data_IF_296579507187
#
_entry.id   IF_296579507187
#
_cell.length_a   1.000
_cell.length_b   1.000
_cell.length_c   1.000
_cell.angle_alpha   90.00
_cell.angle_beta   90.00
_cell.angle_gamma   90.00
#
_symmetry.space_group_name_H-M   'P 1'
#
loop_
_entity.id
_entity.type
_entity.pdbx_description
1 polymer ?
#
# COMPACT_ATOMS: atom_id res chain seq x y z
N UNK A 1 78.55 75.84 8.87
CA UNK A 1 78.22 74.82 9.28
C UNK A 1 77.87 73.93 8.36
N UNK A 2 77.79 72.87 7.06
CA UNK A 2 76.84 72.52 6.06
C UNK A 2 76.50 71.02 6.91
N UNK A 3 75.22 70.69 7.02
CA UNK A 3 75.31 69.35 6.96
C UNK A 3 74.68 68.49 6.26
N UNK A 4 74.97 67.85 5.52
CA UNK A 4 74.95 66.84 4.30
C UNK A 4 74.12 65.67 4.52
N UNK A 5 73.18 66.24 4.27
CA UNK A 5 71.90 64.71 3.84
C UNK A 5 72.08 63.75 2.90
N UNK A 6 72.78 62.73 3.67
CA UNK A 6 72.84 61.54 2.79
C UNK A 6 71.02 60.84 2.69
N UNK A 7 70.85 60.61 1.42
CA UNK A 7 69.76 60.37 0.91
C UNK A 7 70.13 58.23 0.78
N UNK A 8 69.76 57.54 1.33
CA UNK A 8 69.75 56.13 1.26
C UNK A 8 68.20 55.93 0.32
N UNK A 9 68.55 55.03 -0.89
CA UNK A 9 67.36 54.53 -1.80
C UNK A 9 67.41 53.52 -1.15
N UNK A 10 66.24 52.75 -1.03
CA UNK A 10 65.80 51.59 -0.74
C UNK A 10 65.10 50.70 -2.02
N UNK A 11 65.51 49.83 -2.36
CA UNK A 11 64.93 49.15 -3.30
C UNK A 11 64.52 48.02 -3.18
N UNK A 12 62.93 48.23 -3.46
CA UNK A 12 62.33 46.99 -2.75
C UNK A 12 62.20 45.88 -3.87
N UNK A 13 61.95 44.69 -4.00
CA UNK A 13 62.09 43.86 -4.84
C UNK A 13 60.89 43.33 -4.60
N UNK A 14 60.06 43.64 -5.35
CA UNK A 14 58.73 42.53 -5.08
C UNK A 14 58.64 41.25 -5.75
N UNK A 15 58.55 40.36 -4.70
CA UNK A 15 58.54 39.07 -4.69
C UNK A 15 57.02 38.41 -5.24
N UNK A 16 56.91 38.54 -6.74
CA UNK A 16 55.39 37.98 -7.03
C UNK A 16 55.35 36.54 -6.95
N UNK A 17 54.50 36.40 -5.79
CA UNK A 17 53.64 34.88 -5.47
C UNK A 17 52.51 34.67 -6.40
N UNK A 18 52.91 33.68 -7.08
CA UNK A 18 51.79 32.88 -8.25
C UNK A 18 51.39 31.84 -7.43
N UNK A 19 50.30 32.05 -6.72
CA UNK A 19 49.30 31.34 -5.98
C UNK A 19 48.62 30.21 -7.49
N UNK A 20 49.52 29.06 -6.91
CA UNK A 20 48.55 27.63 -8.06
C UNK A 20 47.44 27.85 -7.13
N UNK A 21 46.52 28.59 -8.23
CA UNK A 21 44.73 27.78 -7.95
C UNK A 21 44.65 26.13 -7.82
N UNK A 22 44.63 25.33 -6.43
CA UNK A 22 44.33 24.04 -6.74
C UNK A 22 42.89 23.99 -6.80
N UNK A 23 42.65 23.18 -8.17
CA UNK A 23 40.97 23.09 -8.35
C UNK A 23 40.58 22.19 -7.36
N UNK A 24 39.31 22.96 -6.76
CA UNK A 24 38.82 22.50 -5.57
C UNK A 24 37.89 20.97 -6.29
N UNK A 25 38.36 20.18 -5.20
CA UNK A 25 37.39 18.88 -5.95
C UNK A 25 35.97 18.84 -5.93
N UNK A 26 36.18 18.03 -6.71
CA UNK A 26 34.19 18.44 -7.22
C UNK A 26 33.67 17.78 -6.08
N UNK A 27 32.43 17.92 -5.12
CA UNK A 27 32.02 16.92 -4.01
C UNK A 27 31.47 15.87 -4.90
N UNK A 28 31.65 14.47 -3.70
CA UNK A 28 30.89 13.57 -4.79
C UNK A 28 29.18 13.86 -3.99
N UNK A 29 28.55 13.81 -5.56
CA UNK A 29 27.12 14.56 -5.55
C UNK A 29 26.79 12.62 -5.08
N UNK A 30 25.83 13.10 -4.10
CA UNK A 30 24.95 12.13 -3.33
C UNK A 30 24.65 11.47 -4.53
N UNK A 31 24.53 9.99 -5.04
CA UNK A 31 23.28 9.29 -5.78
C UNK A 31 21.78 9.33 -4.81
N UNK A 32 20.96 9.53 -5.58
CA UNK A 32 19.47 9.74 -4.87
C UNK A 32 19.48 8.06 -5.15
N UNK A 33 18.59 7.77 -3.92
CA UNK A 33 18.09 6.29 -3.64
C UNK A 33 16.90 6.26 -4.55
N UNK A 34 16.98 4.53 -5.23
CA UNK A 34 15.76 4.96 -6.26
C UNK A 34 14.41 4.60 -5.04
N UNK A 35 13.26 4.62 -6.05
CA UNK A 35 11.81 5.07 -5.38
C UNK A 35 11.30 4.08 -5.41
N UNK A 36 10.63 3.34 -4.52
CA UNK A 36 9.59 2.57 -4.11
C UNK A 36 8.04 3.52 -3.94
N UNK A 37 7.21 2.77 -5.23
CA UNK A 37 5.87 3.37 -4.94
C UNK A 37 4.78 2.49 -4.23
N UNK A 38 4.35 3.12 -3.40
CA UNK A 38 3.84 1.83 -1.85
C UNK A 38 2.66 1.25 -2.54
N UNK A 39 1.45 2.34 -3.38
CA UNK A 39 0.19 2.04 -4.13
C UNK A 39 0.71 0.61 -4.89
N UNK A 40 1.64 0.97 -5.91
CA UNK A 40 1.51 -0.23 -6.71
C UNK A 40 2.25 -1.88 -6.02
N UNK A 41 3.16 -1.27 -4.85
CA UNK A 41 3.80 -2.74 -4.41
C UNK A 41 1.96 -3.30 -3.63
N UNK A 42 1.53 -2.98 -3.30
CA UNK A 42 0.37 -3.07 -2.08
C UNK A 42 -0.55 -3.43 -3.57
N UNK A 43 -0.66 -3.35 -4.38
CA UNK A 43 -1.93 -3.57 -5.27
C UNK A 43 -1.41 -4.79 -5.88
N UNK A 44 -0.12 -5.49 -6.37
CA UNK A 44 1.00 -6.32 -6.57
C UNK A 44 0.30 -7.40 -5.39
N UNK A 45 1.03 -6.71 -4.48
CA UNK A 45 0.75 -7.93 -3.14
C UNK A 45 -1.10 -8.46 -3.18
N UNK A 46 -1.89 -7.93 -3.40
CA UNK A 46 -3.01 -8.30 -4.06
C UNK A 46 -3.07 -8.97 -5.08
N UNK A 47 -2.86 -8.74 -6.18
CA UNK A 47 -3.22 -9.15 -7.18
C UNK A 47 -2.22 -10.69 -7.98
N UNK A 48 -1.26 -10.69 -7.34
CA UNK A 48 0.03 -11.51 -7.73
C UNK A 48 0.06 -13.21 -7.36
N UNK A 49 -0.28 -12.88 -5.90
CA UNK A 49 -0.59 -14.15 -5.34
C UNK A 49 -1.69 -15.09 -5.88
N UNK A 50 -2.69 -14.40 -6.54
CA UNK A 50 -4.18 -14.74 -7.02
C UNK A 50 -3.97 -15.63 -8.26
N UNK A 51 -2.96 -15.05 -9.20
CA UNK A 51 -2.42 -15.46 -10.60
C UNK A 51 -1.97 -16.70 -10.46
N UNK A 52 -2.34 -17.38 -11.57
CA UNK A 52 -1.83 -18.96 -11.98
C UNK A 52 -0.53 -18.59 -12.47
N UNK A 53 -0.39 -17.52 -12.91
CA UNK A 53 0.88 -17.23 -13.54
C UNK A 53 1.87 -16.42 -12.91
N UNK A 54 3.17 -16.24 -13.43
CA UNK A 54 3.94 -15.42 -12.61
C UNK A 54 3.86 -14.03 -13.61
N UNK A 55 3.23 -13.62 -13.93
CA UNK A 55 2.73 -12.30 -14.71
C UNK A 55 2.92 -11.13 -13.60
N UNK A 56 3.67 -10.03 -13.79
CA UNK A 56 3.78 -9.21 -12.99
C UNK A 56 2.63 -8.06 -13.23
N UNK A 57 2.20 -7.44 -11.98
CA UNK A 57 1.21 -6.62 -12.11
C UNK A 57 1.60 -5.27 -12.65
N UNK A 58 1.02 -4.99 -13.56
CA UNK A 58 1.32 -3.83 -14.59
C UNK A 58 1.13 -2.51 -13.95
N UNK A 59 2.52 -1.89 -14.08
CA UNK A 59 3.21 -0.68 -13.20
C UNK A 59 3.80 -0.90 -11.66
N UNK A 60 3.85 -2.16 -11.52
CA UNK A 60 4.50 -2.37 -9.96
C UNK A 60 6.12 -3.19 -9.94
N UNK A 61 6.41 -3.80 -11.41
CA UNK A 61 7.77 -4.46 -10.92
C UNK A 61 9.23 -3.45 -10.48
N UNK A 62 9.36 -2.71 -10.85
CA UNK A 62 10.75 -1.85 -10.57
C UNK A 62 9.92 -1.96 -8.89
N UNK A 63 9.64 -1.35 -8.57
CA UNK A 63 8.78 -0.88 -7.02
C UNK A 63 9.25 -2.31 -5.92
N UNK A 64 8.50 -3.51 -6.56
CA UNK A 64 8.38 -5.12 -6.44
C UNK A 64 9.71 -5.08 -6.28
N UNK A 65 10.54 -5.34 -7.02
CA UNK A 65 12.33 -5.93 -7.48
C UNK A 65 13.01 -4.95 -6.59
N UNK A 66 12.49 -3.69 -5.98
CA UNK A 66 13.42 -2.73 -5.22
C UNK A 66 13.27 -3.88 -3.59
N UNK A 67 11.74 -3.94 -3.39
CA UNK A 67 11.34 -4.86 -1.99
C UNK A 67 12.04 -5.97 -2.08
N UNK A 68 12.00 -6.76 -2.62
CA UNK A 68 12.75 -8.31 -3.31
C UNK A 68 14.14 -8.28 -2.60
N UNK A 69 15.26 -7.39 -3.86
CA UNK A 69 15.97 -7.11 -3.35
C UNK A 69 16.91 -6.69 -1.68
N UNK A 70 15.64 -5.87 -1.02
CA UNK A 70 16.13 -5.53 -0.18
C UNK A 70 15.46 -6.71 1.29
N UNK A 71 14.36 -7.43 0.99
CA UNK A 71 14.67 -8.64 1.62
C UNK A 71 15.27 -9.66 1.59
N UNK A 72 16.25 -10.21 0.03
CA UNK A 72 17.57 -10.79 0.02
C UNK A 72 18.60 -10.42 0.54
N UNK A 73 18.66 -9.49 0.37
CA UNK A 73 19.76 -8.71 1.21
C UNK A 73 19.80 -8.52 2.49
N UNK A 74 18.42 -8.69 3.92
CA UNK A 74 18.20 -8.95 4.84
C UNK A 74 18.21 -10.96 5.31
N UNK A 75 18.21 -11.96 4.13
CA UNK A 75 18.16 -13.03 4.30
C UNK A 75 16.96 -13.38 4.37
N UNK A 76 15.92 -12.86 4.06
CA UNK A 76 14.66 -13.71 4.68
C UNK A 76 13.75 -13.83 3.00
N UNK A 77 14.46 -13.23 1.80
CA UNK A 77 13.79 -14.02 0.54
C UNK A 77 15.09 -14.60 -0.49
N UNK A 78 15.00 -15.71 -1.35
CA UNK A 78 16.04 -16.29 -2.19
C UNK A 78 16.37 -15.17 -3.23
N UNK A 79 17.46 -15.16 -3.67
CA UNK A 79 17.70 -14.46 -4.96
C UNK A 79 16.47 -14.53 -6.39
N UNK A 80 16.14 -16.03 -6.22
CA UNK A 80 15.62 -16.33 -7.21
C UNK A 80 14.35 -15.99 -7.31
N UNK A 81 13.85 -15.50 -6.31
CA UNK A 81 12.66 -14.34 -6.78
C UNK A 81 12.12 -12.90 -6.58
N UNK A 82 13.90 -12.88 -7.00
CA UNK A 82 14.26 -11.03 -6.88
C UNK A 82 13.37 -11.33 -8.88
N UNK A 83 12.09 -11.24 -8.81
CA UNK A 83 11.41 -11.06 -10.40
C UNK A 83 10.66 -10.06 -10.28
N UNK A 84 10.19 -9.36 -9.39
CA UNK A 84 8.57 -8.28 -9.39
C UNK A 84 7.46 -8.76 -9.18
N UNK A 85 7.33 -9.88 -9.46
CA UNK A 85 5.93 -10.42 -9.24
C UNK A 85 5.67 -10.82 -7.27
N UNK A 86 4.80 -9.70 -7.05
CA UNK A 86 4.36 -10.41 -5.41
C UNK A 86 4.09 -11.11 -5.09
N UNK A 87 4.90 -12.33 -5.45
CA UNK A 87 3.58 -13.68 -5.09
C UNK A 87 3.53 -14.09 -3.63
N UNK A 88 3.42 -15.09 -3.43
CA UNK A 88 2.98 -16.08 -2.13
C UNK A 88 4.54 -16.20 -1.55
N UNK A 89 5.43 -15.99 -2.21
CA UNK A 89 6.83 -16.15 -1.74
C UNK A 89 7.84 -14.90 -1.25
N UNK A 90 6.89 -13.90 -2.12
CA UNK A 90 7.25 -12.52 -1.42
C UNK A 90 6.29 -12.27 -0.09
N UNK A 91 5.34 -12.11 0.06
CA UNK A 91 4.78 -12.46 0.96
C UNK A 91 5.06 -13.16 2.22
N UNK A 92 5.32 -14.56 2.35
CA UNK A 92 5.92 -14.79 2.90
C UNK A 92 7.36 -14.42 3.62
N UNK A 93 8.19 -14.07 2.97
CA UNK A 93 9.24 -12.99 3.06
C UNK A 93 9.32 -12.44 4.22
N UNK A 94 8.27 -11.07 3.47
CA UNK A 94 7.32 -9.74 3.85
C UNK A 94 7.39 -10.36 5.62
N UNK A 95 6.06 -11.31 5.58
CA UNK A 95 5.80 -11.72 7.13
C UNK A 95 6.81 -12.07 7.68
N UNK A 96 8.35 -13.24 7.40
CA UNK A 96 9.26 -13.31 7.83
C UNK A 96 9.92 -12.20 8.39
N UNK A 97 10.10 -10.95 7.96
CA UNK A 97 10.71 -10.14 7.75
C UNK A 97 10.35 -9.08 8.76
N UNK A 98 8.95 -8.77 8.71
CA UNK A 98 8.14 -8.32 9.76
C UNK A 98 7.91 -8.96 11.43
N UNK A 99 8.10 -10.33 11.05
CA UNK A 99 8.35 -10.56 12.55
C UNK A 99 9.71 -10.61 12.94
N UNK A 100 11.20 -9.97 12.53
CA UNK A 100 11.88 -10.24 12.95
C UNK A 100 11.83 -8.74 13.46
N UNK A 101 11.05 -7.43 13.19
CA UNK A 101 11.02 -6.45 13.25
C UNK A 101 10.26 -6.62 14.90
N UNK A 102 9.59 -7.72 15.45
CA UNK A 102 8.74 -8.39 16.10
C UNK A 102 7.37 -8.11 16.33
N UNK A 103 6.23 -7.39 15.31
CA UNK A 103 5.47 -7.88 14.71
C UNK A 103 4.61 -8.91 14.68
N UNK A 104 3.30 -9.55 15.21
CA UNK A 104 2.85 -10.46 15.53
C UNK A 104 1.28 -10.42 14.70
N UNK A 105 0.58 -11.66 14.48
CA UNK A 105 -0.53 -11.84 14.08
C UNK A 105 -0.73 -11.10 13.10
N UNK A 106 -1.92 -10.18 12.82
CA UNK A 106 -1.95 -9.27 11.50
C UNK A 106 -0.88 -8.46 11.33
N UNK A 107 -0.24 -7.79 12.14
CA UNK A 107 0.40 -7.31 12.01
C UNK A 107 2.15 -7.63 11.09
N UNK A 108 2.00 -9.23 11.33
CA UNK A 108 2.93 -9.87 10.25
C UNK A 108 2.01 -10.99 9.27
N UNK A 109 1.24 -10.06 8.33
CA UNK A 109 0.92 -11.10 7.59
C UNK A 109 1.34 -11.08 6.37
N UNK A 110 2.27 -10.00 6.16
CA UNK A 110 3.08 -10.38 4.83
C UNK A 110 2.55 -8.83 4.00
N UNK A 111 1.52 -8.14 4.46
CA UNK A 111 0.86 -7.08 3.89
C UNK A 111 1.93 -5.68 3.96
N UNK A 112 2.80 -5.10 3.18
CA UNK A 112 3.48 -4.34 3.44
C UNK A 112 3.13 -2.72 4.10
N UNK A 113 3.15 -2.44 5.26
CA UNK A 113 2.76 -1.42 5.98
C UNK A 113 3.71 -0.44 6.21
N UNK A 114 2.97 1.23 5.88
CA UNK A 114 4.21 2.51 5.74
C UNK A 114 5.54 1.91 6.62
N UNK A 115 5.38 1.74 7.96
CA UNK A 115 7.06 2.27 8.46
C UNK A 115 7.68 0.61 8.47
N UNK A 116 7.22 -0.68 8.32
CA UNK A 116 7.94 -1.65 7.69
C UNK A 116 8.41 -1.47 6.00
N UNK A 117 7.80 -1.31 5.11
CA UNK A 117 8.02 -0.77 3.88
C UNK A 117 9.20 0.48 4.06
N UNK A 118 8.77 1.52 5.13
CA UNK A 118 10.15 2.27 5.20
C UNK A 118 11.68 2.08 5.62
N UNK A 119 11.31 1.17 6.80
CA UNK A 119 12.42 0.69 7.70
C UNK A 119 13.24 -0.66 6.83
N UNK A 120 12.70 -1.23 5.89
CA UNK A 120 13.15 -2.56 4.94
C UNK A 120 14.54 -1.61 3.93
N UNK A 121 13.66 -0.61 3.45
CA UNK A 121 14.06 0.13 2.21
C UNK A 121 15.04 1.11 3.26
N UNK A 122 15.50 1.47 4.48
CA UNK A 122 16.75 2.65 5.00
C UNK A 122 17.49 2.85 3.89
N UNK A 123 18.36 2.11 3.91
CA UNK A 123 19.81 2.50 2.91
C UNK A 123 19.38 2.30 1.41
N UNK A 124 18.16 1.93 1.11
CA UNK A 124 18.75 0.84 -0.17
C UNK A 124 17.15 1.34 -1.51
N UNK A 125 16.08 2.06 -0.83
CA UNK A 125 15.28 3.09 -1.76
C UNK A 125 14.65 3.93 -0.35
N UNK A 126 13.60 5.17 -1.43
CA UNK A 126 12.47 6.30 -0.45
C UNK A 126 11.55 5.50 -0.82
N UNK A 127 10.27 5.19 0.29
CA UNK A 127 8.96 5.56 -0.11
C UNK A 127 8.29 6.74 -0.80
N UNK A 128 7.68 5.87 -1.44
CA UNK A 128 6.36 7.22 -2.28
C UNK A 128 5.16 6.40 -2.33
N UNK A 129 4.08 7.73 -2.36
CA UNK A 129 2.58 7.05 -2.56
C UNK A 129 2.27 5.99 -1.37
N UNK A 130 2.60 7.18 -0.05
CA UNK A 130 2.18 6.30 1.14
C UNK A 130 0.92 5.52 1.29
N UNK A 131 0.74 4.95 2.18
CA UNK A 131 -1.11 3.79 2.56
C UNK A 131 -0.88 3.63 3.63
N UNK A 132 -1.79 4.15 4.27
CA UNK A 132 -2.10 3.88 5.74
C UNK A 132 -3.27 3.44 5.99
N UNK A 133 -3.40 2.49 7.04
CA UNK A 133 -4.87 2.10 7.43
C UNK A 133 -5.19 3.18 8.01
N UNK A 134 -4.52 3.81 9.33
CA UNK A 134 -4.59 4.85 10.09
C UNK A 134 -4.62 4.19 11.41
N UNK A 135 -5.50 5.27 12.74
CA UNK A 135 -5.76 4.26 13.77
C UNK A 135 -7.62 3.49 13.64
N UNK A 136 -7.48 2.63 14.39
CA UNK A 136 -9.54 1.67 14.69
C UNK A 136 -9.63 2.97 15.34
N UNK A 137 -11.21 2.88 14.82
CA UNK A 137 -11.82 3.66 15.16
C UNK A 137 -13.59 3.12 15.14
N UNK A 138 -14.36 2.94 15.93
CA UNK A 138 -15.63 3.07 15.62
C UNK A 138 -16.71 3.68 15.21
N UNK A 139 -17.22 3.10 13.85
CA UNK A 139 -18.22 4.33 13.04
C UNK A 139 -19.19 2.77 12.53
N UNK A 140 -20.32 3.51 12.74
CA UNK A 140 -21.84 3.18 12.77
C UNK A 140 -21.71 1.58 13.59
N UNK A 141 -21.17 1.63 15.02
CA UNK A 141 -21.38 0.77 15.70
C UNK A 141 -20.24 -0.13 15.28
N UNK A 142 -19.90 -0.72 14.29
CA UNK A 142 -18.85 -1.12 13.99
C UNK A 142 -16.74 -0.94 13.85
N UNK A 143 -16.18 -1.65 14.76
CA UNK A 143 -14.86 -1.41 14.25
C UNK A 143 -14.35 -1.11 12.87
N UNK A 144 -13.19 -0.51 12.16
CA UNK A 144 -12.79 -0.19 11.09
C UNK A 144 -11.73 0.63 11.43
N UNK A 145 -11.03 0.73 10.19
CA UNK A 145 -9.77 1.57 10.48
C UNK A 145 -10.44 3.16 10.07
N UNK A 146 -9.17 4.32 10.33
CA UNK A 146 -9.79 5.45 9.66
C UNK A 146 -9.95 5.61 8.32
N UNK A 147 -8.97 5.54 7.32
CA UNK A 147 -8.93 4.81 6.13
C UNK A 147 -10.33 4.37 5.60
N UNK A 148 -10.74 2.84 6.18
CA UNK A 148 -11.91 2.06 5.46
C UNK A 148 -13.17 3.34 6.15
N UNK A 149 -12.94 4.01 7.36
CA UNK A 149 -14.20 4.89 7.78
C UNK A 149 -14.46 6.24 6.39
N UNK A 150 -12.74 7.01 6.20
CA UNK A 150 -12.83 7.66 5.12
C UNK A 150 -13.74 7.65 3.85
N UNK A 151 -13.53 6.13 3.26
CA UNK A 151 -14.61 5.62 2.08
C UNK A 151 -16.04 5.56 2.43
N UNK A 152 -16.36 4.52 3.44
CA UNK A 152 -17.77 4.62 3.47
C UNK A 152 -18.56 5.85 3.77
N UNK A 153 -17.68 7.13 4.56
CA UNK A 153 -17.99 8.48 4.30
C UNK A 153 -18.16 8.89 3.18
N UNK A 154 -17.37 8.57 2.07
CA UNK A 154 -17.93 8.96 0.56
C UNK A 154 -18.79 8.50 0.20
N UNK A 155 -18.58 7.25 0.10
CA UNK A 155 -20.24 6.25 -0.69
C UNK A 155 -20.92 6.96 0.63
N UNK A 156 -21.10 6.95 1.38
CA UNK A 156 -22.58 7.48 2.29
C UNK A 156 -22.88 9.08 1.20
N UNK A 157 -22.32 10.22 1.11
CA UNK A 157 -22.13 10.93 0.65
C UNK A 157 -22.85 10.74 -1.12
N UNK A 158 -22.43 9.96 -1.51
CA UNK A 158 -22.33 10.03 -2.87
C UNK A 158 -24.22 9.36 -3.23
N UNK A 159 -24.35 8.75 -2.17
CA UNK A 159 -25.49 7.72 -2.53
C UNK A 159 -26.54 8.81 -1.64
N UNK A 160 -25.96 9.72 -0.82
CA UNK A 160 -27.38 10.11 -0.18
C UNK A 160 -27.84 9.81 1.14
N UNK A 161 -27.33 8.50 1.73
CA UNK A 161 -27.99 8.05 2.79
C UNK A 161 -26.61 6.92 3.28
N UNK A 162 -27.00 7.10 4.76
CA UNK A 162 -26.03 6.24 5.83
C UNK A 162 -26.94 5.02 5.69
N UNK A 163 -25.43 3.82 5.53
CA UNK A 163 -25.09 2.09 5.81
C UNK A 163 -25.17 1.87 7.14
N UNK A 164 -25.91 1.24 7.17
CA UNK A 164 -25.87 0.21 8.45
C UNK A 164 -25.13 -0.93 8.13
N UNK A 165 -23.90 -0.68 9.26
CA UNK A 165 -23.05 -1.96 9.20
C UNK A 165 -23.26 -3.01 10.17
N UNK A 166 -23.62 -4.31 9.60
CA UNK A 166 -23.93 -5.69 10.24
C UNK A 166 -22.54 -6.10 10.70
N UNK A 167 -20.91 -6.31 10.18
CA UNK A 167 -19.95 -6.42 10.69
C UNK A 167 -18.93 -5.42 10.17
N UNK A 168 -17.90 -5.50 11.32
CA UNK A 168 -17.26 -4.60 11.04
C UNK A 168 -15.72 -5.59 10.92
N UNK A 169 -14.49 -4.83 10.95
CA UNK A 169 -13.42 -4.97 10.85
C UNK A 169 -12.68 -5.64 12.13
N UNK A 170 -11.19 -6.22 11.67
CA UNK A 170 -10.82 -6.53 13.48
C UNK A 170 -11.25 -7.19 14.05
N UNK A 171 -11.86 -8.34 13.65
CA UNK A 171 -12.80 -9.36 14.30
C UNK A 171 -12.53 -10.67 13.89
N UNK A 172 -10.90 -11.03 14.86
CA UNK A 172 -10.32 -12.23 14.26
C UNK A 172 -11.63 -13.82 15.11
N UNK A 173 -11.51 -14.84 14.54
CA UNK A 173 -12.51 -15.68 14.73
C UNK A 173 -14.23 -15.25 15.28
N UNK A 174 -14.56 -14.05 14.70
CA UNK A 174 -16.15 -13.75 15.21
C UNK A 174 -17.13 -14.21 14.26
N UNK A 175 -16.87 -14.61 13.24
CA UNK A 175 -18.15 -15.52 12.26
C UNK A 175 -17.21 -16.24 11.31
N UNK A 176 -17.71 -17.74 11.74
CA UNK A 176 -17.11 -18.66 10.77
C UNK A 176 -17.17 -18.65 9.44
N UNK A 177 -18.50 -17.82 8.82
CA UNK A 177 -18.30 -17.94 7.50
C UNK A 177 -17.60 -16.95 6.78
N UNK A 178 -17.33 -16.26 7.49
CA UNK A 178 -16.42 -15.24 6.36
C UNK A 178 -15.29 -15.14 5.98
N UNK A 179 -14.84 -16.89 6.08
CA UNK A 179 -13.53 -17.34 6.13
C UNK A 179 -12.32 -16.38 6.49
N UNK A 180 -12.25 -15.53 7.59
CA UNK A 180 -11.05 -14.92 8.23
C UNK A 180 -11.07 -13.45 7.32
N UNK A 181 -12.16 -13.19 6.91
CA UNK A 181 -12.06 -11.66 6.12
C UNK A 181 -12.34 -10.78 7.32
N UNK A 182 -12.54 -10.63 7.74
CA UNK A 182 -13.42 -8.87 9.04
C UNK A 182 -11.99 -9.38 9.79
N UNK A 183 -10.87 -10.34 10.19
CA UNK A 183 -10.19 -10.65 11.10
C UNK A 183 -9.20 -9.83 11.36
N UNK A 184 -8.59 -8.61 9.98
CA UNK A 184 -7.69 -7.82 9.53
C UNK A 184 -8.67 -6.19 9.62
N UNK A 185 -7.89 -4.98 9.00
CA UNK A 185 -8.86 -3.89 8.38
C UNK A 185 -9.78 -4.10 7.02
N UNK A 186 -9.96 -3.01 6.78
CA UNK A 186 -10.53 -3.00 5.25
C UNK A 186 -11.92 -3.72 5.45
N UNK A 187 -12.51 -4.71 5.48
CA UNK A 187 -13.33 -5.87 5.17
C UNK A 187 -14.60 -5.20 6.27
N UNK A 188 -16.11 -5.35 5.64
CA UNK A 188 -17.50 -4.37 6.35
C UNK A 188 -18.29 -5.61 5.28
N UNK A 189 -19.59 -5.94 6.01
CA UNK A 189 -20.55 -6.12 5.71
C UNK A 189 -21.75 -5.20 6.13
N UNK A 190 -22.11 -4.68 5.10
CA UNK A 190 -23.06 -3.35 5.18
C UNK A 190 -24.76 -4.54 5.21
N UNK A 191 -25.48 -3.78 5.81
CA UNK A 191 -27.13 -4.03 5.76
C UNK A 191 -27.82 -3.66 4.23
N UNK A 192 -28.66 -4.67 4.15
CA UNK A 192 -29.52 -4.13 2.60
C UNK A 192 -30.97 -4.61 3.34
N UNK A 193 -31.29 -4.04 4.81
CA UNK A 193 -32.58 -4.31 4.99
C UNK A 193 -33.19 -3.19 4.57
N UNK A 194 -34.84 -2.99 3.85
CA UNK A 194 -35.30 -2.25 3.53
C UNK A 194 -34.86 -1.39 2.05
N UNK A 195 -33.53 -2.73 1.50
CA UNK A 195 -32.97 -1.95 0.22
C UNK A 195 -33.77 -3.09 -1.00
N UNK A 196 -34.69 -2.15 -2.08
CA UNK A 196 -35.21 -2.92 -3.33
C UNK A 196 -33.47 -3.48 -4.42
N UNK A 197 -33.59 -4.77 -4.72
CA UNK A 197 -32.97 -4.83 -5.94
C UNK A 197 -31.74 -3.89 -6.51
N UNK A 198 -32.40 -2.71 -6.82
CA UNK A 198 -32.02 -1.54 -7.62
C UNK A 198 -30.90 -0.61 -6.85
N UNK A 199 -30.99 -0.62 -5.65
CA UNK A 199 -30.80 0.15 -4.32
C UNK A 199 -29.62 -0.72 -3.75
N UNK A 200 -29.85 -1.74 -3.88
CA UNK A 200 -28.03 -2.84 -3.14
C UNK A 200 -27.26 -2.74 -4.50
N UNK A 201 -27.46 -3.03 -5.97
CA UNK A 201 -26.74 -2.67 -7.14
C UNK A 201 -25.86 -1.69 -6.95
N UNK A 202 -26.77 -0.10 -6.65
CA UNK A 202 -25.84 0.83 -6.84
C UNK A 202 -25.10 1.31 -5.75
N UNK A 203 -25.62 0.25 -4.15
CA UNK A 203 -24.72 0.47 -3.17
C UNK A 203 -23.30 0.07 -3.77
N UNK A 204 -23.32 -1.01 -3.68
CA UNK A 204 -22.50 -2.02 -4.01
C UNK A 204 -21.30 -1.19 -5.55
N UNK A 205 -22.80 -0.48 -6.48
CA UNK A 205 -21.65 0.60 -7.18
C UNK A 205 -20.77 1.29 -6.68
N UNK A 206 -21.24 1.64 -6.15
CA UNK A 206 -20.70 3.41 -5.42
C UNK A 206 -19.35 3.02 -4.66
N UNK A 207 -19.74 1.91 -3.49
CA UNK A 207 -18.50 1.16 -2.87
C UNK A 207 -17.12 1.11 -3.99
N UNK A 208 -17.88 0.03 -5.33
CA UNK A 208 -16.59 0.14 -5.76
C UNK A 208 -15.93 1.30 -6.56
N UNK A 209 -16.79 2.31 -6.95
CA UNK A 209 -16.24 3.97 -7.47
C UNK A 209 -15.56 3.99 -6.40
N UNK A 210 -15.57 4.37 -5.00
CA UNK A 210 -14.38 4.79 -4.01
C UNK A 210 -13.40 3.98 -4.03
N UNK A 211 -13.23 2.74 -3.97
CA UNK A 211 -12.24 1.52 -3.93
C UNK A 211 -12.49 0.82 -2.83
N UNK A 212 -13.55 0.03 -2.83
CA UNK A 212 -13.64 -0.87 -2.44
C UNK A 212 -14.07 -2.75 -3.45
N UNK A 213 -13.76 -3.76 -3.30
CA UNK A 213 -14.56 -4.58 -3.81
C UNK A 213 -15.43 -4.78 -3.02
N UNK A 214 -16.55 -4.49 -3.76
CA UNK A 214 -17.74 -4.76 -3.53
C UNK A 214 -18.74 -5.87 -4.34
N UNK A 215 -19.15 -6.94 -3.48
CA UNK A 215 -20.34 -7.76 -3.89
C UNK A 215 -21.99 -8.03 -2.98
N UNK A 216 -22.82 -8.20 -3.63
CA UNK A 216 -24.08 -8.67 -3.09
C UNK A 216 -23.71 -9.86 -2.82
N UNK A 217 -24.01 -10.85 -1.47
CA UNK A 217 -24.00 -11.89 -0.68
C UNK A 217 -25.44 -11.84 -0.70
N UNK A 218 -26.06 -13.71 -1.28
CA UNK A 218 -27.06 -13.72 -1.02
C UNK A 218 -27.34 -15.37 -0.44
N UNK A 219 -28.11 -15.96 -0.07
CA UNK A 219 -28.70 -17.11 0.47
C UNK A 219 -28.56 -18.37 -0.33
N UNK A 220 -28.67 -18.08 -2.39
CA UNK A 220 -28.05 -19.31 -3.03
C UNK A 220 -26.81 -19.43 -2.97
N UNK A 221 -25.81 -18.41 -2.44
CA UNK A 221 -24.05 -18.27 -2.24
C UNK A 221 -24.08 -18.65 -0.75
N UNK A 222 -25.13 -19.25 0.10
CA UNK A 222 -25.16 -19.86 1.56
C UNK A 222 -24.67 -18.80 2.90
N UNK A 223 -25.26 -17.36 2.36
CA UNK A 223 -25.01 -16.21 2.94
C UNK A 223 -26.49 -15.76 3.51
N UNK A 224 -26.78 -14.72 4.64
CA UNK A 224 -27.87 -13.99 4.57
C UNK A 224 -27.19 -12.69 3.95
N UNK A 225 -28.80 -11.87 3.50
CA UNK A 225 -28.41 -11.06 2.16
C UNK A 225 -27.80 -10.15 3.24
N UNK A 226 -25.99 -9.60 2.32
CA UNK A 226 -25.74 -8.74 3.22
C UNK A 226 -25.15 -7.89 1.62
N UNK A 227 -23.96 -6.75 1.80
CA UNK A 227 -23.08 -6.34 0.45
C UNK A 227 -22.04 -6.38 1.59
N UNK A 228 -21.14 -7.34 1.06
CA UNK A 228 -19.66 -7.77 1.37
C UNK A 228 -18.47 -6.70 0.87
N UNK A 229 -18.10 -5.92 1.32
CA UNK A 229 -17.08 -4.73 0.99
C UNK A 229 -15.67 -4.82 1.51
N UNK A 230 -14.92 -4.90 0.80
CA UNK A 230 -12.98 -4.52 0.79
C UNK A 230 -12.56 -3.74 0.50
N UNK A 231 -11.84 -2.67 1.23
CA UNK A 231 -11.02 -1.44 1.04
C UNK A 231 -9.45 -2.16 0.10
N UNK A 232 -9.85 -1.87 -1.41
CA UNK A 232 -8.42 -1.72 -1.80
C UNK A 232 -7.51 -1.25 -1.48
N UNK A 233 -5.94 -1.79 -1.73
CA UNK A 233 -4.79 -1.54 -1.04
C UNK A 233 -4.79 -1.06 0.58
N UNK A 234 -5.32 -1.67 1.32
CA UNK A 234 -5.68 -1.62 2.55
C UNK A 234 -4.51 -2.24 3.34
N UNK A 235 -3.36 -1.84 3.95
CA UNK A 235 -2.37 -2.84 4.37
C UNK A 235 -2.27 -3.75 5.54
N UNK A 236 -3.60 -3.07 5.94
CA UNK A 236 -4.13 -4.17 7.41
C UNK A 236 -5.05 -5.42 6.80
N UNK A 237 -5.04 -5.72 5.77
CA UNK A 237 -5.84 -6.91 5.37
C UNK A 237 -5.25 -8.14 5.29
N UNK A 238 -6.72 -8.53 6.57
CA UNK A 238 -6.03 -10.46 6.78
C UNK A 238 -6.09 -11.17 5.40
N UNK A 239 -5.10 -12.58 5.58
CA UNK A 239 -5.10 -13.10 4.42
C UNK A 239 -6.28 -13.58 3.39
N UNK A 240 -7.64 -13.59 3.92
CA UNK A 240 -8.86 -13.88 3.41
C UNK A 240 -9.05 -12.41 2.57
N UNK A 241 -9.30 -11.21 3.09
CA UNK A 241 -9.17 -10.14 2.38
C UNK A 241 -8.66 -9.99 1.51
N UNK A 242 -7.08 -9.88 1.50
CA UNK A 242 -6.03 -9.47 0.52
C UNK A 242 -6.67 -10.73 -0.33
N UNK A 243 -6.64 -11.92 -0.52
CA UNK A 243 -7.03 -12.82 -1.33
C UNK A 243 -8.31 -12.49 -2.43
N UNK A 244 -9.47 -12.11 -2.13
CA UNK A 244 -10.77 -11.50 -1.83
C UNK A 244 -10.11 -10.44 -2.99
N UNK A 245 -9.59 -9.29 -2.23
CA UNK A 245 -9.11 -8.07 -3.07
C UNK A 245 -8.09 -8.48 -4.41
N UNK A 246 -7.68 -9.37 -4.58
CA UNK A 246 -6.85 -9.84 -5.49
C UNK A 246 -8.19 -10.75 -6.53
N UNK A 247 -8.55 -11.29 -6.13
CA UNK A 247 -10.00 -11.87 -6.79
C UNK A 247 -10.51 -11.11 -7.58
N UNK A 248 -11.63 -10.01 -7.03
CA UNK A 248 -11.86 -8.98 -7.33
C UNK A 248 -10.87 -8.32 -8.75
N UNK A 249 -9.97 -7.67 -8.30
CA UNK A 249 -9.02 -7.48 -9.44
C UNK A 249 -8.54 -8.48 -11.03
N UNK A 250 -9.03 -9.83 -10.66
CA UNK A 250 -8.96 -10.68 -11.86
C UNK A 250 -10.38 -10.92 -12.26
N UNK A 251 -11.43 -10.34 -11.77
CA UNK A 251 -12.86 -10.56 -12.43
C UNK A 251 -13.58 -11.72 -11.85
N UNK A 252 -13.09 -11.91 -10.91
CA UNK A 252 -14.10 -13.38 -9.85
C UNK A 252 -14.80 -13.01 -8.86
N UNK A 253 -15.62 -13.32 -7.95
CA UNK A 253 -16.60 -13.04 -6.83
C UNK A 253 -16.05 -13.27 -5.74
N UNK A 254 -14.87 -13.53 -5.65
CA UNK A 254 -14.66 -13.55 -4.52
C UNK A 254 -14.97 -14.48 -3.39
N UNK A 255 -15.19 -15.12 -3.60
CA UNK A 255 -15.58 -17.04 -3.49
C UNK A 255 -14.95 -17.83 -3.43
N UNK A 256 -14.96 -19.10 -2.61
CA UNK A 256 -13.82 -19.79 -2.74
C UNK A 256 -13.75 -20.34 -3.97
N UNK A 257 -15.04 -20.66 -4.51
CA UNK A 257 -15.34 -21.50 -6.03
C UNK A 257 -14.44 -20.62 -6.78
N UNK A 258 -14.11 -19.43 -6.87
CA UNK A 258 -13.90 -18.16 -7.79
C UNK A 258 -14.76 -17.97 -9.36
N UNK A 259 -16.09 -18.00 -8.77
CA UNK A 259 -17.31 -17.74 -10.15
C UNK A 259 -16.78 -16.80 -10.78
N UNK A 260 -16.81 -16.13 -11.91
CA UNK A 260 -17.20 -14.96 -12.59
C UNK A 260 -17.40 -13.73 -11.73
N UNK A 261 -16.88 -12.70 -11.66
CA UNK A 261 -17.35 -11.78 -10.61
C UNK A 261 -18.89 -10.97 -11.01
N UNK A 262 -19.83 -11.29 -9.93
CA UNK A 262 -21.36 -11.46 -10.23
C UNK A 262 -22.01 -9.98 -9.75
N UNK A 263 -20.86 -8.95 -9.03
CA UNK A 263 -21.39 -7.80 -8.75
C UNK A 263 -21.46 -6.70 -10.07
N UNK A 264 -21.80 -5.59 -9.56
CA UNK A 264 -21.90 -4.34 -11.19
C UNK A 264 -20.73 -3.67 -11.33
N UNK A 265 -20.56 -3.96 -12.68
CA UNK A 265 -19.18 -3.58 -13.54
C UNK A 265 -18.48 -2.11 -12.98
N UNK A 266 -17.59 -1.87 -12.62
CA UNK A 266 -17.30 -0.71 -12.62
C UNK A 266 -15.35 -0.42 -13.25
N UNK A 267 -15.27 0.56 -14.00
CA UNK A 267 -13.81 0.20 -14.72
C UNK A 267 -12.84 1.77 -15.00
N UNK A 268 -12.12 2.01 -14.66
CA UNK A 268 -10.80 1.27 -13.91
C UNK A 268 -11.53 1.04 -11.88
N UNK A 269 -10.87 -0.21 -12.29
CA UNK A 269 -10.89 -0.67 -11.04
C UNK A 269 -9.91 0.02 -9.95
N UNK A 270 -10.44 0.97 -9.24
CA UNK A 270 -9.34 1.71 -8.31
C UNK A 270 -9.14 1.86 -6.91
N UNK A 271 -8.03 1.83 -6.24
CA UNK A 271 -8.02 2.30 -4.70
C UNK A 271 -8.50 3.38 -4.42
N UNK A 272 -8.76 3.73 -3.00
CA UNK A 272 -9.07 5.45 -2.60
C UNK A 272 -8.19 5.76 -2.94
N UNK A 273 -6.71 6.16 -2.97
CA UNK A 273 -6.07 6.93 -3.26
C UNK A 273 -5.85 7.42 -4.25
N UNK A 274 -6.60 5.96 -5.73
CA UNK A 274 -6.25 6.86 -6.89
C UNK A 274 -8.04 7.35 -7.31
N UNK A 275 -8.65 7.18 -6.72
CA UNK A 275 -9.72 7.98 -6.23
C UNK A 275 -9.99 9.09 -5.89
N UNK A 276 -9.31 9.80 -5.04
CA UNK A 276 -8.97 11.00 -4.09
C UNK A 276 -8.23 11.57 -5.10
N UNK A 277 -7.41 11.38 -6.51
CA UNK A 277 -6.69 11.96 -7.22
C UNK A 277 -7.86 12.48 -8.54
N UNK A 278 -8.69 12.14 -9.02
CA UNK A 278 -10.02 12.40 -9.59
C UNK A 278 -10.58 14.00 -9.90
#
# INVERSE_FOLDING_TARGET
MDVVNVRVAVVGALIGLVGLAVPAAAEPRAVALPVVDMESVLKAAQIDPRRADSAITPGSGDSVRLVERALAAKGHLASTYVDGHFGTRTIDAYAAYQRSLGYTGLDASGMPGPTSLRLLGETTYTVTRVVSAGSRVTYHSALMNTRTKAMLVEAERLLGRTLGITQGSYNPGGVPGSAGTHDGGGALDISVSGMTATTRTNVARVLRQVGFAAWIRTPAQGFDYHIHAIALADPDLSTGARNQAGDYYLGFNGLADRGPDDGPAVTPKRTWEEYQRL
#
